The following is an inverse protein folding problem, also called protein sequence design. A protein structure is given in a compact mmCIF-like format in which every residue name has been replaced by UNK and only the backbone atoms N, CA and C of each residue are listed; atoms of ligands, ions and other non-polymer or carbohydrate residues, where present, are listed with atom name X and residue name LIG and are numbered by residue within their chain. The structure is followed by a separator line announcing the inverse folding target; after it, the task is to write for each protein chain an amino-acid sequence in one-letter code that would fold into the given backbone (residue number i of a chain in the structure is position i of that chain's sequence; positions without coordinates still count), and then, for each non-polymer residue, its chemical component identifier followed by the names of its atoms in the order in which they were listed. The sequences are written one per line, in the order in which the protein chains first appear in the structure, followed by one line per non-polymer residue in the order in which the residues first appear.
data_IF_709184804022
#
_entry.id   IF_709184804022
#
_cell.length_a   1.000
_cell.length_b   1.000
_cell.length_c   1.000
_cell.angle_alpha   90.00
_cell.angle_beta   90.00
_cell.angle_gamma   90.00
#
_symmetry.space_group_name_H-M   'P 1'
#
loop_
_entity.id
_entity.type
_entity.pdbx_description
1 polymer ?
#
# COMPACT_ATOMS: atom_id res chain seq x y z
N UNK A 1 2.15 22.37 12.73
CA UNK A 1 2.92 22.08 13.89
C UNK A 1 3.51 20.93 14.40
N UNK A 2 3.72 19.71 13.80
CA UNK A 2 4.22 18.68 13.67
C UNK A 2 5.05 18.66 12.52
N UNK A 3 5.79 19.35 11.84
CA UNK A 3 6.52 19.20 11.19
C UNK A 3 8.12 19.94 12.25
N UNK A 4 7.34 21.21 12.65
CA UNK A 4 8.72 22.02 13.70
C UNK A 4 9.14 20.82 15.19
N UNK A 5 7.68 20.37 15.21
CA UNK A 5 8.25 19.27 16.32
C UNK A 5 9.43 17.93 16.48
N UNK A 6 8.59 17.77 15.27
CA UNK A 6 9.89 16.38 14.59
C UNK A 6 11.19 17.17 14.19
N UNK A 7 10.69 18.29 13.46
CA UNK A 7 12.80 18.81 13.68
C UNK A 7 13.84 19.17 14.93
N UNK A 8 12.73 19.57 15.90
CA UNK A 8 12.96 19.58 17.34
C UNK A 8 13.60 18.31 17.97
N UNK A 9 12.82 17.61 18.09
CA UNK A 9 12.94 16.08 18.61
C UNK A 9 14.40 15.67 17.96
N UNK A 10 13.98 16.00 16.41
CA UNK A 10 16.03 15.29 15.90
C UNK A 10 16.77 16.26 15.75
N UNK A 11 17.23 17.08 16.88
CA UNK A 11 17.94 17.72 16.47
C UNK A 11 18.07 18.52 15.25
N UNK A 12 17.38 18.74 14.68
CA UNK A 12 17.70 19.38 12.95
C UNK A 12 17.51 17.94 12.24
N UNK A 13 17.86 17.23 12.31
CA UNK A 13 17.91 16.17 11.73
C UNK A 13 17.03 15.73 10.61
N UNK A 14 16.92 16.25 9.63
CA UNK A 14 15.79 15.93 8.70
C UNK A 14 15.44 14.29 8.09
N UNK A 15 16.14 13.05 8.07
CA UNK A 15 15.64 11.92 7.84
C UNK A 15 15.45 11.30 9.79
N UNK A 16 15.84 11.80 10.41
CA UNK A 16 15.31 11.84 11.91
C UNK A 16 13.92 12.20 11.79
N UNK A 17 13.31 13.83 11.45
CA UNK A 17 12.50 14.52 11.89
C UNK A 17 11.40 13.63 10.76
N UNK A 18 11.71 13.04 9.79
CA UNK A 18 10.99 11.94 8.48
C UNK A 18 10.57 11.20 9.22
N UNK A 19 11.56 9.68 10.14
CA UNK A 19 11.30 9.07 10.96
C UNK A 19 10.06 9.21 12.03
N UNK A 20 10.33 10.32 12.67
CA UNK A 20 10.09 10.55 13.96
C UNK A 20 7.89 10.66 12.88
N UNK A 21 7.81 11.52 11.56
CA UNK A 21 6.67 11.72 11.29
C UNK A 21 6.34 10.41 11.02
N UNK A 22 6.77 9.55 10.52
CA UNK A 22 6.12 8.05 9.86
C UNK A 22 5.69 7.34 11.03
N UNK A 23 6.66 7.17 12.08
CA UNK A 23 5.83 6.58 13.30
C UNK A 23 4.64 7.06 14.04
N UNK A 24 4.37 8.56 13.87
CA UNK A 24 3.75 9.09 14.64
C UNK A 24 2.38 8.99 13.20
N UNK A 25 2.42 8.66 12.33
CA UNK A 25 1.62 8.87 11.04
C UNK A 25 0.91 7.24 10.96
N UNK A 26 2.17 6.50 11.51
CA UNK A 26 1.47 5.18 11.77
C UNK A 26 0.67 5.01 13.14
N UNK A 27 1.35 5.27 14.16
CA UNK A 27 0.41 5.79 15.35
C UNK A 27 -1.04 6.10 15.55
N UNK A 28 -1.22 6.93 14.52
CA UNK A 28 -2.97 8.12 14.77
C UNK A 28 -3.47 6.77 13.41
N UNK A 29 -3.12 6.24 12.17
CA UNK A 29 -3.57 5.14 11.99
C UNK A 29 -4.27 3.92 12.37
N UNK A 30 -3.36 3.17 13.11
CA UNK A 30 -3.56 2.35 14.29
C UNK A 30 -5.05 2.63 15.23
N UNK A 31 -4.61 3.59 15.57
CA UNK A 31 -5.67 4.44 16.59
C UNK A 31 -7.04 4.93 15.83
N UNK A 32 -6.89 4.36 14.75
CA UNK A 32 -8.38 4.80 13.75
C UNK A 32 -8.42 4.07 12.77
N UNK A 33 -7.89 2.82 12.93
CA UNK A 33 -8.42 1.69 12.35
C UNK A 33 -9.33 0.74 12.45
N UNK A 34 -9.70 1.21 13.24
CA UNK A 34 -10.70 0.33 14.34
C UNK A 34 -12.33 1.33 14.06
N UNK A 35 -12.52 2.23 13.51
CA UNK A 35 -13.05 3.49 13.26
C UNK A 35 -13.87 2.72 11.99
N UNK A 36 -15.28 2.80 12.06
CA UNK A 36 -16.22 2.70 10.70
C UNK A 36 -16.10 3.49 9.93
N UNK A 37 -15.52 3.04 8.44
CA UNK A 37 -15.69 3.91 7.05
C UNK A 37 -16.75 3.22 6.47
N UNK A 38 -17.67 3.82 6.78
CA UNK A 38 -18.90 3.30 5.63
C UNK A 38 -19.25 4.29 4.55
N UNK A 39 -18.74 5.82 4.59
CA UNK A 39 -19.07 6.46 3.68
C UNK A 39 -17.69 6.42 2.42
N UNK A 40 -17.51 7.37 1.13
CA UNK A 40 -16.79 7.37 0.31
C UNK A 40 -17.10 7.35 -0.80
N UNK A 41 -16.43 6.74 -1.56
CA UNK A 41 -16.39 7.45 -3.36
C UNK A 41 -15.87 6.11 -4.21
N UNK A 42 -16.49 5.96 -5.46
CA UNK A 42 -16.22 5.23 -6.48
C UNK A 42 -14.97 6.02 -7.27
N UNK A 43 -13.92 5.60 -7.36
CA UNK A 43 -12.84 6.83 -8.55
C UNK A 43 -12.85 5.39 -9.79
N UNK A 44 -12.93 6.48 -10.85
CA UNK A 44 -12.65 5.71 -11.97
C UNK A 44 -11.38 6.18 -12.83
N UNK A 45 -10.30 5.49 -13.11
CA UNK A 45 -9.22 5.39 -13.70
C UNK A 45 -8.96 4.97 -15.42
N UNK A 46 -9.30 5.40 -16.00
CA UNK A 46 -8.67 5.36 -17.60
C UNK A 46 -7.69 5.89 -18.20
N UNK A 47 -6.67 5.06 -18.53
CA UNK A 47 -5.37 5.03 -18.99
C UNK A 47 -5.79 5.91 -20.12
N UNK A 48 -4.97 6.79 -20.92
CA UNK A 48 -4.75 7.62 -21.78
C UNK A 48 -5.21 7.27 -23.13
N UNK A 49 -4.74 5.28 -23.26
CA UNK A 49 -4.87 4.84 -24.72
C UNK A 49 -5.92 4.30 -24.65
N UNK A 50 -6.77 4.33 -23.57
CA UNK A 50 -8.02 3.36 -23.71
C UNK A 50 -8.05 1.99 -23.27
N UNK A 51 -6.89 1.56 -23.12
CA UNK A 51 -6.57 -0.16 -22.95
C UNK A 51 -6.02 -0.76 -21.42
N UNK A 52 -6.48 0.60 -20.76
CA UNK A 52 -6.39 -0.13 -19.36
C UNK A 52 -7.14 1.09 -18.80
N UNK A 53 -8.33 0.24 -17.73
CA UNK A 53 -9.30 1.01 -16.40
C UNK A 53 -9.35 -0.01 -15.58
N UNK A 54 -9.29 1.00 -14.26
CA UNK A 54 -9.27 0.62 -13.27
C UNK A 54 -10.82 1.27 -12.49
N UNK A 55 -11.14 0.98 -11.47
CA UNK A 55 -12.17 1.44 -10.59
C UNK A 55 -12.08 0.96 -9.40
N UNK A 56 -11.69 2.20 -8.41
CA UNK A 56 -11.52 1.57 -6.64
C UNK A 56 -12.29 2.05 -5.90
N UNK A 57 -12.99 1.54 -4.83
CA UNK A 57 -13.87 1.86 -3.93
C UNK A 57 -12.87 2.48 -2.57
N UNK A 58 -12.79 3.23 -2.35
CA UNK A 58 -12.10 3.46 -1.02
C UNK A 58 -13.20 5.23 -0.07
N UNK A 59 -13.26 4.23 1.16
CA UNK A 59 -14.45 4.42 1.99
C UNK A 59 -13.38 5.72 3.25
N UNK A 60 -14.62 6.10 3.82
CA UNK A 60 -13.82 7.09 5.17
C UNK A 60 -15.27 7.49 6.26
N UNK A 61 -15.06 7.66 7.54
CA UNK A 61 -16.15 8.16 8.34
C UNK A 61 -16.80 8.70 7.91
N UNK A 62 -16.90 9.68 7.12
CA UNK A 62 -18.21 10.99 6.69
C UNK A 62 -18.10 11.18 5.00
N UNK A 63 -19.28 11.55 4.95
CA UNK A 63 -19.73 11.84 3.42
C UNK A 63 -19.00 13.30 3.21
N UNK A 64 -18.83 14.21 4.13
CA UNK A 64 -17.93 15.66 4.03
C UNK A 64 -16.13 15.06 3.87
N UNK A 65 -15.72 14.08 4.06
CA UNK A 65 -14.55 14.06 3.63
C UNK A 65 -14.48 13.27 2.54
N UNK A 66 -15.39 12.47 2.29
CA UNK A 66 -15.32 11.93 0.42
C UNK A 66 -15.46 12.87 -0.19
N UNK A 67 -16.13 14.30 -0.49
CA UNK A 67 -16.35 14.94 -1.27
C UNK A 67 -14.99 16.12 -1.38
N UNK A 68 -13.85 16.02 -0.08
CA UNK A 68 -13.16 16.58 -0.12
C UNK A 68 -11.95 16.90 -1.53
N UNK A 69 -11.47 17.58 -2.08
CA UNK A 69 -10.52 17.54 -2.85
C UNK A 69 -9.20 16.41 -2.63
N UNK A 70 -8.84 16.39 -1.17
CA UNK A 70 -7.42 15.93 -0.97
C UNK A 70 -8.11 13.96 -0.85
N UNK A 71 -8.86 13.97 -0.46
CA UNK A 71 -9.54 12.71 -0.66
C UNK A 71 -9.65 12.17 -1.77
N UNK A 72 -10.33 12.63 -2.74
CA UNK A 72 -10.35 12.62 -4.53
C UNK A 72 -9.28 12.03 -4.88
N UNK A 73 -8.45 12.87 -5.07
CA UNK A 73 -6.93 13.28 -5.25
C UNK A 73 -6.45 11.56 -4.94
N UNK A 74 -6.27 11.15 -3.47
CA UNK A 74 -5.65 10.22 -2.86
C UNK A 74 -6.47 9.05 -4.20
N UNK A 75 -7.74 8.82 -4.08
CA UNK A 75 -8.37 7.97 -4.90
C UNK A 75 -8.17 7.61 -6.01
N UNK A 76 -7.86 8.74 -6.60
CA UNK A 76 -7.25 8.74 -8.11
C UNK A 76 -5.83 8.35 -8.61
N UNK A 77 -4.95 9.23 -7.19
CA UNK A 77 -3.70 8.40 -7.33
C UNK A 77 -3.52 6.99 -7.05
N UNK A 78 -4.46 6.43 -6.49
CA UNK A 78 -4.21 4.93 -5.99
C UNK A 78 -4.59 4.45 -7.03
N UNK A 79 -5.67 4.72 -7.76
CA UNK A 79 -6.41 3.83 -8.99
C UNK A 79 -5.61 3.76 -10.33
N UNK A 80 -4.27 5.40 -10.24
CA UNK A 80 -3.87 4.93 -11.50
C UNK A 80 -2.02 4.43 -10.98
N UNK A 81 -1.92 4.35 -9.71
CA UNK A 81 -1.45 3.13 -8.79
C UNK A 81 -1.73 1.62 -9.94
N UNK A 82 -2.48 1.25 -9.41
CA UNK A 82 -3.16 0.32 -9.79
C UNK A 82 -3.18 -0.01 -11.29
N UNK A 83 -3.48 0.98 -12.06
CA UNK A 83 -3.55 0.56 -13.41
C UNK A 83 -1.88 0.78 -14.03
N UNK A 84 -0.62 0.63 -13.25
CA UNK A 84 1.13 1.04 -13.34
C UNK A 84 1.36 -0.15 -13.13
N UNK A 85 1.09 -0.45 -11.29
CA UNK A 85 1.76 -1.34 -11.00
C UNK A 85 1.15 -2.81 -10.77
N UNK A 86 -0.40 -3.60 -11.63
CA UNK A 86 -1.01 -4.66 -11.27
C UNK A 86 -0.75 -4.93 -9.95
N UNK A 87 -1.31 -4.49 -9.34
CA UNK A 87 -1.29 -5.48 -7.77
C UNK A 87 -2.47 -6.48 -8.30
N UNK A 88 -2.50 -7.77 -7.45
CA UNK A 88 -3.79 -9.10 -7.19
C UNK A 88 -4.71 -8.33 -6.04
N UNK A 89 -4.28 -7.78 -5.23
CA UNK A 89 -5.22 -7.96 -4.17
C UNK A 89 -4.92 -6.43 -3.05
N UNK A 90 -5.55 -6.22 -2.21
CA UNK A 90 -5.18 -4.98 -1.54
C UNK A 90 -4.11 -4.88 -0.33
N UNK A 91 -4.43 -6.06 0.42
CA UNK A 91 -3.26 -6.42 1.13
C UNK A 91 -2.45 -7.50 1.21
N UNK A 92 -1.58 -7.87 2.01
CA UNK A 92 -0.82 -9.20 1.78
C UNK A 92 -1.84 -10.20 1.73
N UNK A 93 -2.80 -10.36 3.47
CA UNK A 93 -3.36 -10.87 3.74
C UNK A 93 -4.66 -11.26 3.03
N UNK A 94 -5.17 -10.89 1.55
CA UNK A 94 -5.85 -10.61 0.60
C UNK A 94 -5.40 -12.23 -0.25
N UNK A 95 -3.89 -12.10 -0.40
CA UNK A 95 -3.12 -12.87 -1.65
C UNK A 95 -4.20 -14.56 -1.38
N UNK A 96 -4.36 -14.78 -2.24
CA UNK A 96 -5.13 -16.79 -2.27
C UNK A 96 -3.88 -17.59 -1.75
N UNK A 97 -4.34 -18.46 -0.83
CA UNK A 97 -3.48 -18.99 -0.56
C UNK A 97 -2.75 -20.20 -1.13
N UNK A 98 -3.13 -20.26 -2.13
CA UNK A 98 -2.80 -21.31 -3.58
C UNK A 98 -1.78 -20.26 -4.06
N UNK A 99 -2.00 -19.21 -4.69
CA UNK A 99 -1.18 -18.30 -5.44
C UNK A 99 0.32 -18.60 -4.52
N UNK A 100 0.41 -18.58 -3.50
CA UNK A 100 1.38 -18.10 -2.33
C UNK A 100 1.86 -19.69 -2.18
N UNK A 101 1.35 -20.78 -2.52
CA UNK A 101 1.44 -22.30 -2.42
C UNK A 101 2.17 -22.64 -3.76
N UNK A 102 1.61 -21.94 -4.63
CA UNK A 102 2.31 -21.84 -6.26
C UNK A 102 3.76 -21.33 -6.54
N UNK A 103 3.70 -20.38 -5.77
CA UNK A 103 5.54 -19.11 -5.77
C UNK A 103 5.96 -19.88 -4.91
N UNK A 104 5.76 -20.64 -3.80
CA UNK A 104 6.28 -21.33 -3.34
C UNK A 104 7.29 -22.13 -3.54
N UNK A 105 6.34 -22.96 -4.30
CA UNK A 105 6.37 -24.49 -4.99
C UNK A 105 7.21 -24.30 -6.06
N UNK A 106 7.58 -23.51 -6.83
CA UNK A 106 8.59 -22.44 -7.50
C UNK A 106 9.46 -22.18 -7.23
N UNK A 107 9.78 -21.71 -6.06
CA UNK A 107 10.67 -21.17 -5.31
C UNK A 107 11.67 -22.30 -4.31
N UNK A 108 11.10 -22.84 -3.99
CA UNK A 108 11.45 -24.41 -3.88
C UNK A 108 12.37 -25.15 -4.59
N UNK A 109 12.11 -25.57 -5.73
CA UNK A 109 12.64 -26.44 -6.72
C UNK A 109 13.86 -25.24 -7.02
N UNK A 110 13.83 -24.27 -7.64
CA UNK A 110 15.40 -23.21 -7.88
C UNK A 110 16.13 -23.19 -6.55
N UNK A 111 15.35 -23.19 -5.44
CA UNK A 111 16.53 -22.99 -4.22
C UNK A 111 17.61 -24.35 -4.53
N UNK A 112 16.79 -25.69 -4.61
CA UNK A 112 17.32 -26.59 -4.52
C UNK A 112 18.12 -26.87 -5.49
N UNK A 113 17.84 -26.27 -6.75
CA UNK A 113 18.92 -26.35 -7.81
C UNK A 113 20.51 -25.55 -7.42
N UNK A 114 20.20 -24.75 -6.56
CA UNK A 114 21.61 -24.13 -5.82
C UNK A 114 21.94 -24.86 -5.56
N UNK A 115 21.65 -25.72 -4.76
CA UNK A 115 22.83 -27.15 -4.59
C UNK A 115 23.40 -27.19 -2.69
N UNK A 116 22.30 -25.70 -2.21
CA UNK A 116 22.59 -25.16 -0.93
C UNK A 116 22.55 -25.96 0.31
N UNK A 117 23.21 -25.60 1.81
CA UNK A 117 22.50 -26.08 2.58
C UNK A 117 20.62 -25.89 3.04
N UNK A 118 20.06 -26.93 3.37
CA UNK A 118 18.77 -27.43 3.56
C UNK A 118 18.00 -25.72 4.03
N UNK A 119 19.26 -25.80 5.24
CA UNK A 119 19.09 -24.36 6.20
C UNK A 119 18.86 -22.97 5.36
N UNK A 120 19.53 -23.07 4.51
CA UNK A 120 20.45 -21.93 3.49
C UNK A 120 18.92 -22.10 2.56
N UNK A 121 18.83 -23.26 1.95
CA UNK A 121 17.62 -23.09 1.12
C UNK A 121 16.42 -23.03 1.70
N UNK A 122 15.98 -22.74 2.55
CA UNK A 122 14.79 -22.34 3.21
C UNK A 122 14.53 -20.65 3.73
N UNK A 123 15.87 -19.94 3.98
CA UNK A 123 15.78 -18.94 4.05
C UNK A 123 15.82 -18.31 2.71
N UNK A 124 16.49 -18.76 1.68
CA UNK A 124 15.89 -18.10 0.20
C UNK A 124 14.73 -18.19 -0.01
N UNK A 125 13.73 -19.32 -0.23
CA UNK A 125 12.04 -19.63 -0.13
C UNK A 125 11.58 -18.60 0.29
N UNK A 126 11.63 -18.21 1.86
CA UNK A 126 11.04 -17.69 3.18
C UNK A 126 11.16 -16.11 2.41
N UNK A 127 12.42 -15.77 2.20
CA UNK A 127 12.95 -14.37 1.44
C UNK A 127 11.90 -14.21 0.59
N UNK A 128 11.86 -15.37 -0.78
CA UNK A 128 11.24 -14.90 -2.00
C UNK A 128 10.16 -14.56 -1.79
N UNK A 129 9.31 -15.51 -0.87
CA UNK A 129 7.92 -15.28 -0.89
C UNK A 129 7.90 -14.10 -0.38
N UNK A 130 7.81 -13.76 0.94
CA UNK A 130 7.93 -11.98 1.92
C UNK A 130 8.04 -10.97 0.64
N UNK A 131 9.25 -11.03 -0.53
CA UNK A 131 9.27 -10.52 -1.72
C UNK A 131 8.39 -9.97 -2.51
N UNK A 132 8.12 -11.37 -2.93
CA UNK A 132 6.59 -11.60 -3.70
C UNK A 132 5.55 -11.18 -3.15
N UNK A 133 5.04 -11.77 -2.37
CA UNK A 133 4.14 -11.03 -1.33
C UNK A 133 3.61 -9.61 -1.33
N UNK A 134 4.67 -9.06 -1.04
CA UNK A 134 5.46 -7.40 -0.68
C UNK A 134 5.22 -6.66 -2.12
N UNK A 135 5.07 -7.45 -3.40
CA UNK A 135 5.35 -7.09 -4.90
C UNK A 135 3.64 -7.31 -5.68
N UNK A 136 3.07 -8.01 -4.36
CA UNK A 136 1.77 -7.90 -5.30
C UNK A 136 0.47 -7.75 -4.88
N UNK A 137 0.79 -7.02 -3.31
CA UNK A 137 -0.51 -6.47 -2.63
C UNK A 137 0.02 -4.73 -2.51
N UNK A 138 -1.11 -4.62 -2.86
CA UNK A 138 -1.07 -2.64 -3.44
C UNK A 138 -0.43 -1.89 -2.00
N UNK A 139 -1.07 -2.33 -0.83
CA UNK A 139 -0.68 -1.46 0.06
C UNK A 139 1.18 -1.77 0.66
N UNK A 140 1.80 -2.35 0.29
CA UNK A 140 3.17 -2.61 0.20
C UNK A 140 3.93 -2.66 -0.98
N UNK A 141 3.13 -2.27 -2.26
CA UNK A 141 4.12 -1.88 -3.37
C UNK A 141 4.68 -0.27 -3.27
N UNK A 142 5.48 0.25 -3.96
CA UNK A 142 6.04 1.28 -3.75
C UNK A 142 5.25 2.66 -5.05
N UNK A 143 5.22 3.55 -4.13
CA UNK A 143 4.27 4.32 -4.45
C UNK A 143 4.48 4.87 -6.42
N UNK A 144 4.36 4.70 -6.99
CA UNK A 144 4.78 5.12 -8.71
C UNK A 144 4.94 6.18 -8.58
N UNK A 145 4.09 7.06 -8.08
CA UNK A 145 5.26 8.67 -7.82
C UNK A 145 6.11 8.99 -7.14
N UNK A 146 6.52 8.30 -5.96
CA UNK A 146 7.49 8.69 -4.83
C UNK A 146 8.16 7.41 -4.12
N UNK A 147 8.66 6.63 -5.49
CA UNK A 147 9.34 5.76 -4.94
C UNK A 147 10.11 5.28 -3.55
N UNK A 148 10.01 6.32 -2.73
CA UNK A 148 10.57 5.96 -1.51
C UNK A 148 9.89 5.90 -0.29
N UNK A 149 8.34 5.99 -1.01
CA UNK A 149 7.74 5.81 -0.02
C UNK A 149 6.21 4.42 -0.65
N UNK A 150 5.50 3.86 0.18
CA UNK A 150 4.59 2.26 0.00
C UNK A 150 3.43 3.55 -0.30
N UNK A 151 2.54 2.64 -1.10
CA UNK A 151 1.13 2.98 -1.05
C UNK A 151 0.48 3.23 0.45
N UNK A 152 0.95 1.86 1.15
CA UNK A 152 0.66 1.79 2.81
C UNK A 152 0.98 3.30 3.57
N UNK A 153 1.93 4.06 2.93
CA UNK A 153 2.34 5.17 3.86
C UNK A 153 2.13 6.18 3.23
N UNK A 154 1.24 6.31 2.04
CA UNK A 154 0.49 7.41 1.47
C UNK A 154 -0.69 7.12 1.81
N UNK A 155 -1.56 6.12 2.33
CA UNK A 155 -2.89 5.97 3.20
C UNK A 155 -2.68 6.61 4.32
N UNK A 156 -1.64 6.45 4.76
CA UNK A 156 -1.31 6.91 6.39
C UNK A 156 -1.16 8.31 6.41
N UNK A 157 -0.47 8.75 5.77
CA UNK A 157 -0.01 10.36 5.61
C UNK A 157 -1.79 11.17 5.33
N UNK A 158 -2.51 10.37 4.52
CA UNK A 158 -3.98 10.50 4.22
C UNK A 158 -4.85 10.76 5.33
N UNK A 159 -4.94 9.85 6.42
CA UNK A 159 -5.76 8.98 7.13
C UNK A 159 -5.14 10.37 8.27
N UNK A 160 -3.80 10.98 8.20
CA UNK A 160 -3.71 12.12 9.20
C UNK A 160 -4.02 12.75 8.92
N UNK A 161 -3.51 13.67 7.68
CA UNK A 161 -4.05 14.98 6.90
C UNK A 161 -5.62 14.93 7.07
N UNK A 162 -6.27 13.89 6.68
CA UNK A 162 -7.87 14.30 7.08
C UNK A 162 -8.28 13.91 7.88
N UNK A 163 -7.78 13.56 8.85
CA UNK A 163 -8.38 13.23 10.76
C UNK A 163 -9.34 11.69 10.73
N UNK A 164 -9.71 11.02 9.78
CA UNK A 164 -10.44 10.19 9.55
C UNK A 164 -9.83 9.19 8.89
N UNK A 165 -10.62 7.93 9.51
CA UNK A 165 -10.30 6.80 8.74
C UNK A 165 -10.45 6.65 7.46
N UNK A 166 -9.40 6.03 6.91
CA UNK A 166 -9.77 5.82 5.26
C UNK A 166 -8.57 4.36 5.00
N UNK A 167 -10.15 3.95 4.30
CA UNK A 167 -9.69 2.36 3.39
C UNK A 167 -9.90 2.58 2.32
N UNK A 168 -9.09 1.65 1.77
CA UNK A 168 -8.89 1.09 -0.10
C UNK A 168 -9.31 -0.40 0.31
N UNK A 169 -11.01 -0.37 -0.06
CA UNK A 169 -11.69 -1.46 0.21
C UNK A 169 -11.39 -2.45 -0.61
N UNK A 170 -11.64 -2.15 -1.95
CA UNK A 170 -11.16 -3.21 -3.11
C UNK A 170 -11.27 -2.29 -4.65
N UNK A 171 -10.50 -3.18 -5.77
CA UNK A 171 -10.20 -2.62 -7.04
C UNK A 171 -10.80 -3.82 -7.63
N UNK A 172 -10.60 -3.32 -9.29
CA UNK A 172 -10.73 -3.84 -10.31
C UNK A 172 -10.35 -3.45 -11.40
N UNK A 173 -9.14 -4.18 -12.19
CA UNK A 173 -8.34 -3.48 -13.38
C UNK A 173 -8.61 -4.23 -14.69
N UNK A 174 -9.09 -3.73 -15.88
CA UNK A 174 -8.98 -4.01 -16.93
C UNK A 174 -7.87 -4.08 -17.51
N UNK A 175 -7.66 -4.68 -18.40
CA UNK A 175 -6.60 -4.23 -19.35
C UNK A 175 -6.59 -5.23 -20.74
N UNK A 176 -6.64 -4.32 -22.03
CA UNK A 176 -6.91 -4.99 -23.31
C UNK A 176 -5.54 -5.55 -23.88
#
# INVERSE_FOLDING_TARGET
MDVKKALDESNGDLDGARRVLKERGQAIAAKKSAREASEGLIEAYIHFNGRVGVLIEVNCETDFVARTPEFKEFARNVALHVASMRPLCVAPEDIPEESVAEERSIAEKQAQEMGKPENITQQIVEGRIKKWTSEQALLTQDYVKEMDKTVGDLLQETIQRLGENVVIRRFTRYEL
#
